data_IF_047407924710
#
_entry.id   IF_047407924710
#
_cell.length_a   1.000
_cell.length_b   1.000
_cell.length_c   1.000
_cell.angle_alpha   90.00
_cell.angle_beta   90.00
_cell.angle_gamma   90.00
#
_symmetry.space_group_name_H-M   'P 1'
#
loop_
_entity.id
_entity.type
_entity.pdbx_description
1 polymer ?
#
# COMPACT_ATOMS: atom_id res chain seq x y z
N UNK A 1 -7.30 -5.72 8.25
CA UNK A 1 -8.01 -6.91 9.07
C UNK A 1 -6.86 -7.59 9.55
N UNK A 2 -5.60 -7.93 8.39
CA UNK A 2 -4.92 -8.97 9.01
C UNK A 2 -4.26 -8.51 10.17
N UNK A 3 -3.52 -6.93 10.01
CA UNK A 3 -2.77 -6.30 10.87
C UNK A 3 -3.73 -6.22 12.17
N UNK A 4 -5.23 -6.04 12.21
CA UNK A 4 -5.58 -5.86 13.43
C UNK A 4 -5.85 -7.54 14.45
N UNK A 5 -6.23 -8.57 13.63
CA UNK A 5 -5.89 -9.76 14.29
C UNK A 5 -4.79 -10.03 14.66
N UNK A 6 -3.32 -9.80 14.10
CA UNK A 6 -2.48 -10.38 14.75
C UNK A 6 -1.76 -9.43 15.73
N UNK A 7 -2.20 -8.02 15.87
CA UNK A 7 -1.18 -7.11 16.40
C UNK A 7 -2.27 -7.32 18.25
N UNK A 8 -3.66 -7.56 18.11
CA UNK A 8 -4.55 -8.38 18.81
C UNK A 8 -4.76 -9.25 19.64
N UNK A 9 -4.56 -10.63 18.80
CA UNK A 9 -4.70 -11.97 18.91
C UNK A 9 -3.40 -12.86 18.81
N UNK A 10 -2.80 -12.61 20.10
CA UNK A 10 -1.58 -13.31 20.48
C UNK A 10 -0.66 -14.35 19.40
N UNK A 11 -1.98 -15.47 19.79
CA UNK A 11 -1.16 -16.64 19.29
C UNK A 11 -1.55 -16.92 17.52
N UNK A 12 -2.45 -15.93 17.24
CA UNK A 12 -2.42 -15.63 15.59
C UNK A 12 -0.99 -14.57 15.08
N UNK A 13 -0.60 -14.13 15.66
CA UNK A 13 0.66 -13.24 15.52
C UNK A 13 1.82 -13.90 14.68
N UNK A 14 2.39 -14.85 15.73
CA UNK A 14 3.50 -15.59 15.08
C UNK A 14 3.06 -15.85 14.06
N UNK A 15 1.99 -16.88 13.64
CA UNK A 15 1.72 -17.49 12.13
C UNK A 15 1.26 -16.37 10.92
N UNK A 16 0.64 -15.52 11.45
CA UNK A 16 0.12 -14.21 10.29
C UNK A 16 1.76 -13.48 9.96
N UNK A 17 2.93 -13.04 11.24
CA UNK A 17 3.53 -12.76 10.53
C UNK A 17 5.08 -13.05 9.63
N UNK A 18 4.77 -14.93 10.09
CA UNK A 18 5.79 -15.54 9.37
C UNK A 18 5.24 -15.65 7.87
N UNK A 19 4.35 -15.71 7.70
CA UNK A 19 3.57 -15.80 6.09
C UNK A 19 3.95 -14.08 5.68
N UNK A 20 3.79 -13.12 5.91
CA UNK A 20 4.21 -12.00 6.02
C UNK A 20 5.59 -11.88 5.85
N UNK A 21 6.31 -12.27 6.48
CA UNK A 21 7.94 -12.37 6.66
C UNK A 21 8.32 -13.20 5.14
N UNK A 22 7.77 -14.19 4.52
CA UNK A 22 8.01 -15.46 3.89
C UNK A 22 7.54 -14.03 2.13
N UNK A 23 6.26 -13.49 2.38
CA UNK A 23 5.98 -12.71 1.20
C UNK A 23 7.12 -11.66 1.06
N UNK A 24 7.52 -11.37 2.18
CA UNK A 24 8.98 -9.71 2.15
C UNK A 24 9.88 -9.85 1.44
N UNK A 25 10.04 -11.54 1.80
CA UNK A 25 11.92 -12.17 1.33
C UNK A 25 11.39 -12.25 -0.50
N UNK A 26 10.18 -11.71 -0.94
CA UNK A 26 10.39 -11.84 -2.18
C UNK A 26 10.33 -10.17 -2.41
N UNK A 27 11.13 -9.28 -3.15
CA UNK A 27 10.58 -7.78 -3.80
C UNK A 27 9.32 -7.80 -4.06
N UNK A 28 8.45 -7.03 -3.54
CA UNK A 28 7.47 -6.56 -3.93
C UNK A 28 6.73 -6.73 -5.88
N UNK A 29 8.14 -6.26 -6.24
CA UNK A 29 7.80 -6.16 -7.89
C UNK A 29 7.89 -7.29 -8.54
N UNK A 30 9.47 -7.86 -7.84
CA UNK A 30 8.88 -9.82 -8.66
C UNK A 30 8.33 -10.44 -8.17
N UNK A 31 7.40 -10.26 -7.11
CA UNK A 31 6.35 -11.34 -6.45
C UNK A 31 5.09 -10.51 -7.72
N UNK A 32 4.82 -9.33 -8.17
CA UNK A 32 3.69 -8.81 -9.21
C UNK A 32 3.94 -9.27 -10.23
N UNK A 33 5.29 -9.23 -10.68
CA UNK A 33 5.41 -9.97 -12.05
C UNK A 33 5.29 -11.45 -12.13
N UNK A 34 5.18 -12.10 -11.08
CA UNK A 34 5.18 -13.76 -10.93
C UNK A 34 3.63 -14.27 -10.85
N UNK A 35 2.81 -13.17 -10.19
CA UNK A 35 1.62 -13.22 -10.02
C UNK A 35 0.84 -12.62 -11.68
N UNK A 36 1.60 -11.99 -12.11
CA UNK A 36 1.34 -11.50 -13.79
C UNK A 36 1.62 -12.69 -14.65
N UNK A 37 2.70 -13.27 -14.60
CA UNK A 37 3.12 -14.22 -15.60
C UNK A 37 2.05 -15.78 -15.50
N UNK A 38 1.41 -16.04 -14.43
CA UNK A 38 0.14 -16.62 -14.45
C UNK A 38 -1.05 -16.29 -14.46
N UNK A 39 -1.14 -15.43 -14.85
CA UNK A 39 -2.63 -14.40 -15.24
C UNK A 39 -2.54 -14.32 -16.74
N UNK A 40 -3.54 -13.75 -16.94
CA UNK A 40 -4.11 -13.41 -18.18
C UNK A 40 -4.22 -11.68 -17.74
N UNK A 41 -3.29 -10.88 -18.93
CA UNK A 41 -3.61 -9.31 -18.85
C UNK A 41 -4.81 -9.10 -18.77
N UNK A 42 -5.31 -8.05 -17.96
CA UNK A 42 -6.06 -7.55 -17.07
C UNK A 42 -6.16 -6.79 -16.27
N UNK A 43 -6.71 -5.29 -16.12
CA UNK A 43 -6.92 -4.60 -14.53
C UNK A 43 -7.08 -5.57 -13.30
N UNK A 44 -7.73 -6.14 -13.45
CA UNK A 44 -8.45 -7.48 -12.26
C UNK A 44 -7.45 -7.80 -12.00
N UNK A 45 -6.49 -8.57 -12.93
CA UNK A 45 -5.37 -9.33 -12.63
C UNK A 45 -4.04 -8.35 -11.90
N UNK A 46 -4.18 -7.11 -12.57
CA UNK A 46 -3.05 -6.03 -12.08
C UNK A 46 -3.32 -5.47 -10.57
N UNK A 47 -4.51 -5.22 -10.60
CA UNK A 47 -5.03 -4.82 -9.43
C UNK A 47 -4.34 -5.65 -8.17
N UNK A 48 -5.16 -7.06 -8.51
CA UNK A 48 -5.00 -8.13 -7.65
C UNK A 48 -3.07 -8.72 -7.32
N UNK A 49 -3.00 -8.71 -8.11
CA UNK A 49 -0.81 -9.02 -7.89
C UNK A 49 -0.51 -7.61 -7.21
N UNK A 50 -0.82 -6.64 -7.63
CA UNK A 50 -0.51 -5.71 -6.50
C UNK A 50 -0.88 -5.61 -5.02
N UNK A 51 -2.26 -5.89 -5.00
CA UNK A 51 -2.85 -5.94 -3.83
C UNK A 51 -1.55 -6.82 -3.25
N UNK A 52 -1.77 -7.69 -3.60
CA UNK A 52 -1.43 -9.06 -3.11
C UNK A 52 0.09 -8.83 -2.20
N UNK A 53 0.73 -7.95 -3.22
CA UNK A 53 2.27 -7.87 -2.85
C UNK A 53 2.86 -6.73 -1.63
N UNK A 54 1.32 -5.46 -1.60
CA UNK A 54 1.13 -5.12 -0.51
C UNK A 54 0.81 -5.01 0.96
N UNK A 55 -0.42 -6.15 1.29
CA UNK A 55 -0.60 -6.58 2.07
C UNK A 55 0.31 -7.04 3.33
N UNK A 56 1.55 -7.26 2.93
CA UNK A 56 2.46 -7.23 4.32
C UNK A 56 3.29 -5.99 4.59
N UNK A 57 3.22 -4.75 3.78
CA UNK A 57 3.66 -3.85 4.63
C UNK A 57 2.32 -3.09 5.42
N UNK A 58 1.18 -3.50 5.02
CA UNK A 58 -0.39 -2.74 4.86
C UNK A 58 -0.34 -3.10 6.78
N UNK A 59 -0.23 -5.00 6.44
CA UNK A 59 -0.21 -5.35 7.88
C UNK A 59 0.32 -4.76 9.09
N UNK A 60 2.10 -5.45 8.79
CA UNK A 60 2.68 -4.70 9.61
C UNK A 60 2.50 -3.04 10.19
N UNK A 61 2.24 -2.15 9.39
CA UNK A 61 2.24 -1.03 9.81
C UNK A 61 0.21 -1.12 10.92
N UNK A 62 -0.26 -1.70 9.87
CA UNK A 62 -1.86 -1.83 11.43
C UNK A 62 -1.38 -2.46 12.30
N UNK A 63 -0.28 -3.63 12.82
CA UNK A 63 0.00 -4.06 14.21
C UNK A 63 0.92 -3.39 14.64
N UNK A 64 1.85 -2.53 14.01
CA UNK A 64 2.81 -1.90 14.83
C UNK A 64 1.88 -0.58 15.93
N UNK A 65 0.59 -0.30 14.86
CA UNK A 65 0.22 0.54 15.36
C UNK A 65 -1.20 0.20 16.42
N UNK A 66 -1.58 -1.05 16.59
CA UNK A 66 -2.35 -1.76 17.81
C UNK A 66 -1.44 -2.07 18.47
N UNK A 67 -0.42 -2.53 18.66
CA UNK A 67 0.29 -3.01 19.75
C UNK A 67 0.98 -1.68 20.19
N UNK A 68 0.87 -0.44 19.95
CA UNK A 68 1.23 0.45 20.48
C UNK A 68 0.00 1.02 21.21
N UNK A 69 -1.03 1.24 20.83
CA UNK A 69 -2.51 1.55 21.07
C UNK A 69 -3.09 0.92 22.68
N UNK A 70 -2.38 -0.80 22.42
CA UNK A 70 -3.30 -1.81 23.59
C UNK A 70 -2.03 -1.43 24.93
N UNK A 71 -1.20 -0.83 25.05
CA UNK A 71 -0.52 -0.44 26.11
C UNK A 71 -1.19 0.89 26.95
N UNK A 72 -1.85 1.99 25.97
CA UNK A 72 -2.90 3.12 26.45
C UNK A 72 -3.44 2.72 27.54
N UNK A 73 -3.27 4.04 28.42
CA UNK A 73 -4.09 3.71 29.59
C UNK A 73 -5.73 3.77 29.41
N UNK A 74 -6.27 4.52 28.56
CA UNK A 74 -7.62 4.26 28.19
C UNK A 74 -8.30 2.96 27.80
N UNK A 75 -7.17 2.09 27.29
CA UNK A 75 -7.51 0.55 26.63
C UNK A 75 -7.55 -0.19 27.95
N UNK A 76 -6.37 0.39 28.94
CA UNK A 76 -6.13 -1.06 30.21
C UNK A 76 -7.83 -0.23 31.28
N UNK A 77 -7.80 0.54 31.08
CA UNK A 77 -9.24 0.83 31.74
C UNK A 77 -10.68 0.49 31.03
N UNK A 78 -10.97 0.18 30.16
CA UNK A 78 -11.76 -0.57 29.32
C UNK A 78 -11.68 -1.68 29.66
N UNK A 79 -10.28 -2.25 29.41
CA UNK A 79 -10.39 -3.98 29.85
C UNK A 79 -11.04 -4.03 31.23
N UNK A 80 -10.02 -3.52 32.41
CA UNK A 80 -10.42 -3.33 33.91
C UNK A 80 -11.84 -3.41 34.17
N UNK A 81 -12.57 -2.21 33.16
CA UNK A 81 -14.06 -2.24 33.54
C UNK A 81 -14.62 -3.14 32.91
N UNK A 82 -14.20 -4.55 31.99
CA UNK A 82 -15.06 -5.82 31.64
C UNK A 82 -15.72 -5.70 30.35
N UNK A 83 -15.43 -4.38 29.82
CA UNK A 83 -15.59 -4.20 27.92
C UNK A 83 -15.27 -5.36 27.17
N UNK A 84 -16.23 -6.10 26.54
CA UNK A 84 -15.59 -7.12 25.44
C UNK A 84 -14.56 -6.85 24.22
N UNK A 85 -13.50 -7.68 24.07
CA UNK A 85 -12.70 -7.51 23.54
C UNK A 85 -12.75 -7.37 21.85
N UNK A 86 -13.77 -7.34 21.16
CA UNK A 86 -14.01 -7.07 19.78
C UNK A 86 -14.69 -5.54 19.73
N UNK A 87 -15.46 -5.07 20.99
CA UNK A 87 -15.69 -3.94 21.36
C UNK A 87 -14.55 -2.75 21.41
N UNK A 88 -13.38 -2.88 22.16
CA UNK A 88 -12.67 -2.69 22.67
C UNK A 88 -11.79 -2.55 21.26
N UNK A 89 -11.83 -3.40 20.15
CA UNK A 89 -10.95 -3.34 18.66
C UNK A 89 -11.82 -2.16 18.05
N UNK A 90 -13.36 -2.14 17.64
CA UNK A 90 -14.16 -1.48 17.02
C UNK A 90 -14.18 0.02 17.35
N UNK A 91 -14.26 0.22 18.70
CA UNK A 91 -14.59 1.54 19.37
C UNK A 91 -13.12 2.24 19.84
N UNK A 92 -12.08 1.68 20.09
CA UNK A 92 -10.72 2.53 20.45
C UNK A 92 -9.82 2.60 19.91
N UNK A 93 -9.86 1.42 19.07
CA UNK A 93 -8.39 0.54 18.32
C UNK A 93 -8.35 0.89 16.61
N UNK A 94 -9.78 0.72 16.68
CA UNK A 94 -9.48 0.78 14.78
C UNK A 94 -9.81 2.55 14.34
N UNK A 95 -10.90 3.20 15.29
CA UNK A 95 -10.61 4.59 14.73
C UNK A 95 -9.52 5.10 14.72
N UNK A 96 -8.44 4.39 15.41
CA UNK A 96 -6.78 5.30 15.80
C UNK A 96 -6.13 4.98 14.41
N UNK A 97 -6.12 3.70 13.63
CA UNK A 97 -5.83 3.20 12.89
C UNK A 97 -5.99 3.85 11.63
N UNK A 98 -7.12 4.82 11.52
CA UNK A 98 -7.79 5.78 9.93
C UNK A 98 -6.52 6.53 9.84
N UNK A 99 -5.88 7.21 10.79
CA UNK A 99 -4.83 8.20 10.23
C UNK A 99 -3.88 7.33 9.94
N UNK A 100 -2.89 6.85 10.50
CA UNK A 100 -1.84 6.26 10.16
C UNK A 100 -2.31 5.48 8.61
N UNK A 101 -3.45 4.99 8.30
CA UNK A 101 -3.88 3.92 7.58
C UNK A 101 -4.44 4.98 5.84
N UNK A 102 -4.74 6.41 6.43
CA UNK A 102 -5.11 7.05 5.10
C UNK A 102 -3.38 7.74 4.61
N UNK A 103 -2.59 8.04 5.59
CA UNK A 103 -1.04 8.36 5.22
C UNK A 103 -0.62 7.26 4.20
N UNK A 104 -0.55 5.75 4.11
CA UNK A 104 -0.43 4.41 3.88
C UNK A 104 -0.90 4.76 2.61
N UNK A 105 -2.03 4.85 2.80
CA UNK A 105 -3.05 4.76 1.64
C UNK A 105 -2.44 5.53 0.04
N UNK A 106 -1.82 6.94 0.19
CA UNK A 106 -1.65 7.49 -0.68
C UNK A 106 0.02 6.98 -1.05
N UNK A 107 0.94 6.40 -0.25
CA UNK A 107 2.26 5.89 -0.82
C UNK A 107 1.58 4.66 -1.39
N UNK A 108 1.13 3.39 -1.01
CA UNK A 108 0.82 2.78 -1.84
C UNK A 108 0.07 3.22 -3.08
N UNK A 109 -0.54 3.92 -2.96
CA UNK A 109 -1.49 4.22 -4.57
C UNK A 109 -0.42 4.89 -5.12
N UNK A 110 0.83 6.12 -4.86
CA UNK A 110 1.71 6.28 -5.61
C UNK A 110 2.85 5.01 -5.96
N UNK A 111 3.10 4.11 -5.18
CA UNK A 111 3.75 2.91 -5.34
C UNK A 111 3.09 1.46 -6.77
N UNK A 112 1.76 1.85 -6.63
CA UNK A 112 0.93 0.91 -7.34
C UNK A 112 1.06 1.71 -8.44
N UNK A 113 0.97 3.05 -8.99
CA UNK A 113 1.33 3.60 -10.36
C UNK A 113 2.58 3.16 -10.79
N UNK A 114 3.39 3.25 -10.14
CA UNK A 114 4.86 2.81 -10.31
C UNK A 114 5.07 1.33 -10.82
N UNK A 115 4.58 0.19 -10.54
CA UNK A 115 4.57 -1.26 -10.48
C UNK A 115 3.67 -1.20 -11.50
N UNK A 116 2.13 -0.60 -11.41
CA UNK A 116 1.37 -0.82 -12.82
C UNK A 116 2.19 -0.08 -14.31
N UNK A 117 2.52 0.33 -14.26
CA UNK A 117 3.59 1.62 -15.51
C UNK A 117 4.99 0.50 -16.00
N UNK A 118 5.40 -0.01 -14.81
CA UNK A 118 6.35 -0.97 -15.08
C UNK A 118 6.28 -2.66 -15.34
N UNK A 119 4.46 -3.00 -15.53
CA UNK A 119 3.84 -3.99 -15.51
C UNK A 119 3.80 -4.09 -16.94
N UNK A 120 2.94 -3.23 -17.63
CA UNK A 120 2.56 -2.86 -18.88
C UNK A 120 3.62 -2.36 -19.45
N UNK A 121 4.85 -1.76 -19.05
CA UNK A 121 6.09 -1.40 -19.82
C UNK A 121 6.64 -3.09 -20.17
N UNK A 122 6.66 -3.70 -19.62
CA UNK A 122 7.46 -5.14 -20.01
C UNK A 122 6.58 -6.07 -20.51
N UNK A 123 5.20 -5.87 -20.58
CA UNK A 123 4.14 -6.10 -21.93
C UNK A 123 3.42 -7.45 -21.07
N UNK A 124 3.84 -7.39 -19.37
CA UNK A 124 2.88 -8.01 -18.22
C UNK A 124 1.57 -7.86 -17.51
N UNK A 125 1.36 -6.08 -18.18
CA UNK A 125 0.62 -5.25 -17.33
C UNK A 125 -1.30 -5.68 -18.28
N UNK A 126 -1.75 -4.41 -18.52
CA UNK A 126 -3.07 -4.47 -18.72
C UNK A 126 -2.51 -4.77 -20.31
N UNK A 127 -3.92 -5.26 -21.12
CA UNK A 127 -4.15 -5.50 -22.83
C UNK A 127 -3.85 -3.95 -23.06
N UNK A 128 -2.63 -4.10 -24.51
CA UNK A 128 -2.33 -2.58 -25.13
C UNK A 128 -3.68 -1.91 -25.54
N UNK A 129 -4.65 -2.90 -25.50
CA UNK A 129 -6.02 -2.02 -26.10
C UNK A 129 -6.70 -1.29 -24.96
N UNK A 130 -6.11 -1.73 -23.59
CA UNK A 130 -6.21 -0.35 -22.59
C UNK A 130 -5.01 0.77 -22.61
N UNK A 131 -5.56 1.55 -22.46
CA UNK A 131 -4.55 2.79 -22.75
C UNK A 131 -3.90 3.00 -20.91
N UNK A 132 -2.39 2.45 -21.04
CA UNK A 132 -1.65 3.34 -20.07
C UNK A 132 -0.65 3.76 -19.86
N UNK A 133 -0.09 4.51 -19.41
CA UNK A 133 1.08 5.12 -19.35
C UNK A 133 2.56 4.40 -19.71
N UNK A 134 2.32 2.80 -19.18
CA UNK A 134 3.24 1.52 -19.00
C UNK A 134 3.33 1.57 -20.86
N UNK A 135 1.71 0.94 -21.20
CA UNK A 135 1.67 0.77 -22.60
C UNK A 135 2.27 1.60 -23.26
N UNK A 136 1.92 2.83 -23.48
CA UNK A 136 2.10 3.84 -24.31
C UNK A 136 4.44 4.39 -24.45
N UNK A 137 4.79 4.03 -22.92
CA UNK A 137 5.88 4.15 -23.19
C UNK A 137 6.45 2.84 -23.85
N UNK A 138 5.65 1.56 -23.57
CA UNK A 138 6.69 0.79 -24.11
C UNK A 138 6.23 0.08 -25.48
N UNK A 139 5.05 0.67 -26.36
CA UNK A 139 5.22 1.25 -28.02
C UNK A 139 5.97 2.32 -28.57
N UNK A 140 6.50 3.33 -27.42
CA UNK A 140 7.41 4.12 -28.15
C UNK A 140 8.96 3.63 -27.96
N UNK A 141 8.63 2.75 -27.34
CA UNK A 141 10.63 1.98 -26.97
C UNK A 141 11.06 1.59 -28.42
N UNK A 142 10.48 0.97 -29.04
CA UNK A 142 10.97 0.40 -30.60
C UNK A 142 10.96 2.15 -31.61
N UNK A 143 10.70 3.34 -31.12
CA UNK A 143 10.89 4.45 -31.92
C UNK A 143 11.97 5.33 -30.77
N UNK A 144 11.99 4.66 -29.89
CA UNK A 144 13.09 6.05 -29.22
C UNK A 144 14.31 6.54 -30.08
N UNK A 145 14.64 6.39 -30.88
CA UNK A 145 15.82 6.73 -31.23
C UNK A 145 15.51 7.67 -32.55
N UNK A 146 13.90 7.69 -32.71
CA UNK A 146 13.34 9.15 -33.57
C UNK A 146 12.79 9.39 -32.70
N UNK A 147 11.85 9.22 -32.02
CA UNK A 147 10.40 10.11 -31.69
C UNK A 147 10.57 9.89 -30.20
N UNK A 148 11.78 10.44 -29.14
CA UNK A 148 12.06 9.85 -27.92
C UNK A 148 10.68 10.66 -27.07
N UNK A 149 9.77 11.40 -27.59
CA UNK A 149 8.97 11.97 -26.85
C UNK A 149 7.83 11.60 -26.66
N UNK A 150 7.98 10.38 -27.10
CA UNK A 150 6.31 9.35 -27.01
C UNK A 150 6.78 8.46 -25.90
N UNK A 151 7.85 8.46 -25.17
CA UNK A 151 7.88 7.85 -23.68
C UNK A 151 8.53 9.09 -23.03
N UNK A 152 9.04 9.78 -23.09
CA UNK A 152 9.22 10.96 -22.42
C UNK A 152 8.08 11.72 -21.65
N UNK A 153 7.04 11.87 -22.44
CA UNK A 153 5.96 12.58 -22.14
C UNK A 153 5.21 12.05 -21.05
N UNK A 154 4.69 10.71 -21.30
CA UNK A 154 4.04 10.33 -20.01
C UNK A 154 4.99 9.86 -19.19
N UNK A 155 6.26 9.37 -19.27
CA UNK A 155 7.27 9.50 -17.77
C UNK A 155 6.98 10.60 -17.01
N UNK A 156 6.97 11.64 -17.94
CA UNK A 156 7.11 13.51 -17.17
C UNK A 156 5.84 13.17 -16.12
N UNK A 157 4.68 12.74 -17.12
CA UNK A 157 3.02 13.13 -16.35
C UNK A 157 2.90 12.00 -15.17
N UNK A 158 3.49 10.75 -15.47
CA UNK A 158 3.82 9.99 -14.35
C UNK A 158 4.13 10.18 -13.02
N UNK A 159 5.47 10.74 -13.48
CA UNK A 159 6.63 11.41 -12.30
C UNK A 159 5.67 11.82 -11.59
N UNK A 160 4.96 13.51 -12.58
CA UNK A 160 4.42 14.70 -11.92
C UNK A 160 3.15 13.70 -10.64
N UNK A 161 2.32 13.16 -11.34
CA UNK A 161 1.37 12.27 -10.64
C UNK A 161 2.03 12.00 -9.75
N UNK A 162 2.84 11.22 -9.66
CA UNK A 162 3.38 10.22 -8.56
C UNK A 162 3.65 11.09 -7.43
N UNK A 163 4.57 12.17 -7.72
CA UNK A 163 4.74 13.59 -7.03
C UNK A 163 3.65 13.87 -6.09
N UNK A 164 2.46 14.19 -6.94
CA UNK A 164 1.75 14.90 -6.21
C UNK A 164 0.79 14.14 -5.53
N UNK A 165 0.66 12.85 -5.36
CA UNK A 165 0.30 12.09 -4.64
C UNK A 165 1.25 11.77 -2.88
N UNK A 166 2.07 11.28 -3.43
CA UNK A 166 3.01 11.22 -2.43
C UNK A 166 2.89 12.63 -1.68
N UNK A 167 3.27 13.93 -1.91
CA UNK A 167 2.67 15.18 -1.46
C UNK A 167 1.50 15.89 -0.62
N UNK A 168 0.24 14.88 -1.14
CA UNK A 168 -0.43 15.11 -0.68
C UNK A 168 -0.80 13.89 0.23
N UNK A 169 -0.14 12.99 0.81
CA UNK A 169 0.23 12.09 1.68
C UNK A 169 0.93 12.78 2.67
N UNK A 170 2.12 13.35 2.14
CA UNK A 170 2.48 14.17 3.41
C UNK A 170 1.83 15.25 4.26
N UNK A 171 1.18 15.97 3.48
CA UNK A 171 0.30 17.25 4.11
C UNK A 171 -0.72 16.56 4.83
N UNK A 172 -1.35 15.50 4.54
CA UNK A 172 -2.29 14.58 5.56
C UNK A 172 -1.73 13.70 6.84
N UNK A 173 -0.04 13.52 6.10
CA UNK A 173 0.55 13.20 7.71
C UNK A 173 0.37 14.72 8.73
N UNK A 174 0.72 15.59 8.22
CA UNK A 174 1.52 16.69 8.76
C UNK A 174 -0.35 17.27 9.81
N UNK A 175 -0.73 17.15 9.10
CA UNK A 175 -2.36 17.62 9.47
C UNK A 175 -2.75 16.81 10.29
N UNK A 176 -2.40 15.21 10.32
CA UNK A 176 -3.01 14.19 11.43
C UNK A 176 -1.83 14.00 12.71
N UNK A 177 -0.46 14.52 12.29
CA UNK A 177 0.40 14.62 13.72
C UNK A 177 0.43 15.44 14.30
N UNK A 178 -0.67 15.07 16.01
CA UNK A 178 -0.96 16.02 17.19
C UNK A 178 0.32 16.79 17.91
N UNK A 179 1.34 16.57 17.08
CA UNK A 179 2.59 17.32 18.08
C UNK A 179 2.92 18.68 17.24
N UNK A 180 2.24 19.20 16.10
CA UNK A 180 2.45 20.28 15.46
C UNK A 180 1.26 21.32 16.19
N UNK A 181 0.25 20.58 16.44
CA UNK A 181 -0.66 21.79 17.68
C UNK A 181 0.04 21.98 18.70
N UNK A 182 0.79 21.74 19.21
CA UNK A 182 1.58 21.92 20.58
C UNK A 182 2.63 23.26 20.61
N UNK A 183 2.65 23.87 19.09
CA UNK A 183 4.08 24.48 19.14
C UNK A 183 3.34 26.15 18.58
N UNK A 184 2.30 26.15 18.16
CA UNK A 184 1.40 27.48 17.79
C UNK A 184 0.74 27.70 19.42
#
# INVERSE_FOLDING_TARGET
>A
VIGLVSGFVRWSDGIIMRVMDGMMSIPPILLAIALMALTRGSVGNVITAITIAEIPRVSRLVRSVVLSLREQPYVDAAVAAGTRTPMIILRHILPNTVAPMTVQATYVCAGAMIIEAILSFIGAGTPPTIPSWGNIMAEGRALWQVKPYIVFFPAIFLSLTVLAVNLLGDGLRDALDPRFVKRL
#
